data_IF_725099863724
#
_entry.id   IF_725099863724
#
_cell.length_a   1.000
_cell.length_b   1.000
_cell.length_c   1.000
_cell.angle_alpha   90.00
_cell.angle_beta   90.00
_cell.angle_gamma   90.00
#
_symmetry.space_group_name_H-M   'P 1'
#
loop_
_entity.id
_entity.type
_entity.pdbx_description
1 polymer ?
#
# COMPACT_ATOMS: atom_id res chain seq x y z
N UNK A 1 -5.60 -6.87 7.26
CA UNK A 1 -4.80 -6.68 5.98
C UNK A 1 -5.90 -6.76 4.71
N UNK A 2 -6.57 -6.18 5.19
CA UNK A 2 -8.04 -6.30 4.60
C UNK A 2 -8.46 -4.97 3.29
N UNK A 3 -9.30 -4.86 2.33
CA UNK A 3 -9.97 -3.93 1.47
C UNK A 3 -9.69 -2.90 2.74
N UNK A 4 -9.46 -1.45 2.15
CA UNK A 4 -9.47 -0.16 2.92
C UNK A 4 -8.49 -0.07 4.17
N UNK A 5 -7.71 -1.00 4.40
CA UNK A 5 -6.99 -0.79 5.87
C UNK A 5 -5.66 0.53 5.21
N UNK A 6 -5.09 0.86 5.61
CA UNK A 6 -4.58 1.93 5.51
C UNK A 6 -2.64 1.59 6.02
N UNK A 7 -1.60 1.43 4.99
CA UNK A 7 -0.50 0.62 5.03
C UNK A 7 0.56 1.45 4.31
N UNK A 8 1.80 1.14 4.88
CA UNK A 8 2.77 2.05 4.48
C UNK A 8 4.03 0.81 3.99
N UNK A 9 4.89 1.49 2.82
CA UNK A 9 6.01 0.57 2.61
C UNK A 9 7.09 0.23 3.56
N UNK A 10 7.19 -0.52 3.37
CA UNK A 10 8.40 -1.31 4.46
C UNK A 10 10.13 -1.38 4.06
N UNK A 11 10.21 -0.71 2.41
CA UNK A 11 11.27 -0.93 1.78
C UNK A 11 10.97 -0.31 0.76
N UNK A 12 11.94 -0.04 -0.02
CA UNK A 12 11.24 1.05 -1.98
C UNK A 12 10.94 -0.33 -2.42
N UNK A 13 9.88 0.14 -3.40
CA UNK A 13 9.52 -1.43 -4.30
C UNK A 13 8.79 0.07 -5.28
N UNK A 14 9.28 -0.71 -6.72
CA UNK A 14 9.26 -0.23 -7.83
C UNK A 14 9.45 1.28 -7.81
N UNK A 15 9.05 2.25 -7.89
CA UNK A 15 9.50 3.68 -7.99
C UNK A 15 8.88 4.58 -6.71
N UNK A 16 8.39 3.47 -6.05
CA UNK A 16 7.95 4.43 -4.85
C UNK A 16 8.57 4.05 -3.57
N UNK A 17 9.15 4.88 -2.50
CA UNK A 17 9.90 4.72 -1.31
C UNK A 17 9.49 4.23 -0.26
N UNK A 18 10.17 3.71 0.32
CA UNK A 18 9.92 3.10 1.30
C UNK A 18 9.39 4.46 2.85
N UNK A 19 8.67 4.04 3.40
CA UNK A 19 7.54 4.82 3.98
C UNK A 19 6.28 5.37 3.52
N UNK A 20 5.94 5.15 2.35
CA UNK A 20 5.32 5.97 1.25
C UNK A 20 3.87 5.01 1.76
N UNK A 21 2.77 5.97 2.17
CA UNK A 21 1.48 5.70 2.59
C UNK A 21 0.70 5.30 1.30
N UNK A 22 -0.56 4.30 1.99
CA UNK A 22 -1.32 4.30 0.96
C UNK A 22 -2.79 2.98 1.39
N UNK A 23 -3.43 3.28 0.26
CA UNK A 23 -4.19 2.33 0.76
C UNK A 23 -5.14 0.79 0.22
N UNK A 24 -5.00 -0.20 0.99
CA UNK A 24 -5.02 -1.58 0.25
C UNK A 24 -6.80 -1.38 -0.62
N UNK A 25 -6.28 -1.96 -1.86
CA UNK A 25 -7.87 -0.92 -2.81
C UNK A 25 -8.77 -2.44 -3.57
N UNK A 26 -7.69 -3.55 -3.20
CA UNK A 26 -8.22 -4.73 -4.05
C UNK A 26 -7.44 -5.79 -2.98
N UNK A 27 -8.00 -7.09 -2.45
CA UNK A 27 -7.34 -7.98 -2.27
C UNK A 27 -7.54 -9.47 -3.00
N UNK A 28 -5.81 -9.76 -3.21
CA UNK A 28 -5.65 -11.31 -4.17
C UNK A 28 -5.52 -12.03 -3.10
N UNK A 29 -5.93 -13.64 -3.14
CA UNK A 29 -5.47 -14.78 -2.43
C UNK A 29 -4.33 -15.08 -1.80
N UNK A 30 -4.65 -13.76 -0.47
CA UNK A 30 -3.69 -13.52 0.91
C UNK A 30 -1.94 -13.36 0.30
N UNK A 31 -1.63 -12.84 -0.72
CA UNK A 31 -0.09 -13.04 -0.93
C UNK A 31 0.20 -12.13 -1.53
N UNK A 32 -1.36 -11.02 -2.31
CA UNK A 32 -0.48 -9.97 -2.82
C UNK A 32 -1.70 -8.80 -2.77
N UNK A 33 -2.19 -7.23 -2.57
CA UNK A 33 -3.07 -6.66 -2.32
C UNK A 33 -2.65 -5.28 -4.25
N UNK A 34 -3.61 -4.83 -4.79
CA UNK A 34 -3.52 -3.29 -5.05
C UNK A 34 -3.59 -2.31 -3.84
N UNK A 35 -2.41 -1.41 -4.29
CA UNK A 35 -2.52 -0.12 -3.12
C UNK A 35 -2.33 0.96 -3.63
N UNK A 36 -3.30 1.96 -3.78
CA UNK A 36 -3.15 3.27 -3.93
C UNK A 36 -2.33 3.70 -3.23
N UNK A 37 -0.95 4.67 -3.43
CA UNK A 37 0.40 5.08 -3.07
C UNK A 37 0.22 6.85 -3.37
N UNK A 38 -0.14 7.00 -1.93
CA UNK A 38 -0.35 8.82 -2.06
C UNK A 38 0.77 9.35 -2.04
N UNK A 39 0.96 10.91 -2.17
CA UNK A 39 2.22 11.46 -1.94
C UNK A 39 2.04 12.37 -0.57
N UNK A 40 2.77 13.22 -0.69
CA UNK A 40 3.08 14.22 1.08
C UNK A 40 1.25 14.48 0.74
N UNK A 41 1.18 15.65 -0.41
CA UNK A 41 0.02 16.26 -0.21
C UNK A 41 -1.56 15.36 -0.68
N UNK A 42 -1.78 14.59 -0.68
CA UNK A 42 -2.40 13.56 -0.65
C UNK A 42 -3.26 13.05 -2.15
N UNK A 43 -2.16 13.49 -2.96
CA UNK A 43 -2.56 13.05 -4.45
C UNK A 43 -2.05 11.37 -4.61
N UNK A 44 -2.65 11.08 -5.48
CA UNK A 44 -1.88 9.62 -6.11
C UNK A 44 -1.04 9.43 -6.60
N UNK A 45 0.21 8.74 -6.22
CA UNK A 45 1.35 8.19 -7.32
C UNK A 45 0.82 7.89 -7.89
N UNK A 46 0.39 6.46 -7.64
CA UNK A 46 -0.27 5.28 -8.36
C UNK A 46 -0.77 4.49 -7.61
N UNK A 47 -1.46 3.17 -8.33
CA UNK A 47 -2.15 2.06 -8.04
C UNK A 47 -0.85 0.97 -8.51
N UNK A 48 -0.42 0.17 -6.96
CA UNK A 48 0.56 -1.02 -7.54
C UNK A 48 0.41 -2.45 -6.72
N UNK A 49 0.14 -3.30 -7.81
CA UNK A 49 0.01 -4.54 -7.36
C UNK A 49 1.50 -5.00 -6.61
N UNK A 50 0.86 -5.03 -5.47
CA UNK A 50 2.23 -4.90 -3.64
C UNK A 50 1.78 -6.50 -3.14
N UNK A 51 2.90 -7.26 -2.89
CA UNK A 51 3.03 -8.20 -2.07
C UNK A 51 2.69 -7.76 -0.67
N UNK A 52 2.07 -8.41 0.41
CA UNK A 52 1.76 -8.27 1.54
C UNK A 52 2.65 -7.86 2.36
N UNK A 53 3.64 -9.02 2.31
CA UNK A 53 5.20 -8.97 3.31
C UNK A 53 5.94 -7.38 2.92
N UNK A 54 5.45 -6.53 2.09
CA UNK A 54 6.26 -5.09 1.96
C UNK A 54 5.38 -4.66 2.64
N UNK A 55 4.08 -4.43 3.38
CA UNK A 55 3.74 -3.39 3.71
C UNK A 55 3.85 -3.61 5.16
N UNK A 56 3.51 -2.50 6.10
CA UNK A 56 3.04 -3.06 7.57
C UNK A 56 1.64 -1.88 7.54
N UNK A 57 1.07 -2.64 8.62
CA UNK A 57 -0.26 -1.89 8.88
C UNK A 57 -0.32 -0.56 9.56
N UNK A 58 -0.84 0.68 9.28
CA UNK A 58 -0.82 1.64 10.16
C UNK A 58 -2.12 1.60 10.59
N UNK A 59 -3.28 1.52 10.05
CA UNK A 59 -4.87 1.93 10.63
C UNK A 59 -5.36 0.39 9.95
N UNK A 60 -6.33 -0.06 10.65
CA UNK A 60 -7.50 -1.35 10.34
C UNK A 60 -8.79 -0.93 10.22
N UNK A 61 -9.62 -1.01 9.51
CA UNK A 61 -11.28 -0.80 9.50
C UNK A 61 -11.89 -1.67 9.54
#
# INVERSE_FOLDING_TARGET
MDELDVVKLKEDYKEISKGTRGTIVLLYDNKKCEVEFFDKDGDTIDVVMTPLKKLEIIESF
#
